data_IF_468498999500
#
_entry.id   IF_468498999500
#
_cell.length_a   1.000
_cell.length_b   1.000
_cell.length_c   1.000
_cell.angle_alpha   90.00
_cell.angle_beta   90.00
_cell.angle_gamma   90.00
#
_symmetry.space_group_name_H-M   'P 1'
#
loop_
_entity.id
_entity.type
_entity.pdbx_description
1 polymer ?
#
# COMPACT_ATOMS: atom_id res chain seq x y z
N UNK A 1 -14.62 -2.60 -17.22
CA UNK A 1 -15.27 -2.06 -16.44
C UNK A 1 -14.03 -0.75 -15.37
N UNK A 2 -14.33 0.46 -15.05
CA UNK A 2 -13.19 1.37 -14.92
C UNK A 2 -13.59 0.81 -13.42
N UNK A 3 -12.57 1.27 -12.76
CA UNK A 3 -12.70 1.03 -11.38
C UNK A 3 -13.59 2.48 -10.60
N UNK A 4 -14.29 2.22 -9.93
CA UNK A 4 -15.67 3.00 -9.15
C UNK A 4 -14.48 3.66 -8.68
N UNK A 5 -13.42 3.98 -7.92
CA UNK A 5 -12.77 4.41 -7.03
C UNK A 5 -10.90 4.00 -7.62
N UNK A 6 -10.70 5.27 -8.13
CA UNK A 6 -9.04 5.33 -8.33
C UNK A 6 -8.27 6.23 -7.49
N UNK A 7 -7.37 5.47 -6.83
CA UNK A 7 -6.30 6.46 -6.52
C UNK A 7 -5.41 7.04 -7.60
N UNK A 8 -5.09 8.15 -7.13
CA UNK A 8 -4.44 9.28 -8.00
C UNK A 8 -3.26 9.95 -7.37
N UNK A 9 -2.17 9.57 -7.98
CA UNK A 9 -0.95 10.20 -7.16
C UNK A 9 -0.15 11.27 -7.85
N UNK A 10 -0.09 12.51 -7.18
CA UNK A 10 0.40 13.63 -7.74
C UNK A 10 1.85 13.85 -7.22
N UNK A 11 2.63 14.07 -8.11
CA UNK A 11 4.24 14.39 -8.16
C UNK A 11 4.77 15.29 -9.14
N UNK A 12 5.90 15.98 -8.31
CA UNK A 12 6.40 16.57 -9.16
C UNK A 12 7.33 16.33 -10.76
N UNK A 13 7.63 14.86 -10.53
CA UNK A 13 8.46 14.47 -11.34
C UNK A 13 7.38 12.70 -11.56
N UNK A 14 6.58 12.87 -12.78
CA UNK A 14 5.90 12.14 -13.26
C UNK A 14 6.61 10.92 -13.69
N UNK A 15 7.84 10.94 -14.55
CA UNK A 15 8.38 10.05 -16.00
C UNK A 15 8.99 9.07 -14.49
N UNK A 16 9.86 9.91 -12.99
CA UNK A 16 10.65 9.01 -12.20
C UNK A 16 9.21 8.04 -11.57
N UNK A 17 8.02 8.59 -11.47
CA UNK A 17 6.80 7.65 -10.79
C UNK A 17 6.60 6.42 -12.17
N UNK A 18 6.36 6.71 -13.53
CA UNK A 18 6.34 5.93 -14.33
C UNK A 18 7.50 5.05 -14.41
N UNK A 19 8.36 5.26 -14.53
CA UNK A 19 9.88 4.37 -14.56
C UNK A 19 9.74 3.44 -13.61
N UNK A 20 9.37 3.98 -12.21
CA UNK A 20 9.36 2.81 -11.17
C UNK A 20 7.97 2.02 -11.26
N UNK A 21 6.52 2.31 -11.85
CA UNK A 21 5.48 1.35 -11.80
C UNK A 21 5.84 0.64 -12.97
N UNK A 22 6.07 1.21 -14.08
CA UNK A 22 5.80 0.78 -15.53
C UNK A 22 7.08 -0.72 -15.40
N UNK A 23 8.11 0.39 -14.80
CA UNK A 23 9.43 -0.95 -14.90
C UNK A 23 9.81 -1.68 -13.97
N UNK A 24 8.79 -1.31 -12.66
CA UNK A 24 9.35 -2.22 -11.39
C UNK A 24 8.58 -3.47 -11.51
N UNK A 25 7.23 -2.59 -11.50
CA UNK A 25 6.25 -3.31 -11.23
C UNK A 25 5.26 -4.06 -12.43
N UNK A 26 5.58 -3.87 -13.53
CA UNK A 26 5.04 -4.63 -14.84
C UNK A 26 3.62 -3.80 -15.17
N UNK A 27 3.51 -2.35 -14.70
CA UNK A 27 2.54 -2.20 -14.67
C UNK A 27 2.37 -1.27 -16.46
N UNK A 28 1.03 -1.63 -16.75
CA UNK A 28 0.68 -1.53 -18.35
C UNK A 28 0.04 0.22 -18.23
N UNK A 29 0.67 1.18 -19.07
CA UNK A 29 -0.42 2.16 -19.43
C UNK A 29 -1.43 1.88 -20.56
N UNK A 30 -2.37 2.46 -19.78
CA UNK A 30 -3.82 2.00 -19.87
C UNK A 30 -4.26 3.90 -20.97
N UNK A 31 -3.94 5.29 -20.46
CA UNK A 31 -4.34 5.91 -20.73
C UNK A 31 -2.80 6.94 -20.67
N UNK A 32 -2.91 8.21 -21.41
CA UNK A 32 -2.24 9.24 -21.60
C UNK A 32 -2.66 10.78 -21.92
N UNK A 33 -2.29 11.47 -20.96
CA UNK A 33 -2.87 12.75 -21.68
C UNK A 33 -1.84 13.71 -21.24
N UNK A 34 -0.98 15.08 -22.13
CA UNK A 34 -1.63 14.49 -23.59
C UNK A 34 -1.03 13.49 -24.50
N UNK A 35 -1.89 13.22 -25.33
CA UNK A 35 -1.26 12.00 -26.19
C UNK A 35 -0.10 11.89 -27.08
N UNK A 36 0.53 13.00 -27.11
CA UNK A 36 2.07 13.34 -27.05
C UNK A 36 2.44 14.45 -26.38
N UNK A 37 3.86 14.37 -26.27
CA UNK A 37 4.26 15.56 -25.44
C UNK A 37 4.65 15.68 -24.18
N UNK A 38 4.62 16.51 -23.44
CA UNK A 38 5.10 16.47 -21.97
C UNK A 38 3.86 15.67 -21.32
N UNK A 39 3.78 14.78 -20.09
CA UNK A 39 3.15 13.98 -19.92
C UNK A 39 2.50 14.64 -18.71
N UNK A 40 1.20 14.99 -18.59
CA UNK A 40 0.24 15.24 -17.65
C UNK A 40 -0.12 14.07 -16.49
N UNK A 41 -0.96 13.48 -17.73
CA UNK A 41 -1.70 12.39 -16.65
C UNK A 41 -1.36 10.99 -17.56
N UNK A 42 -1.09 9.92 -16.50
CA UNK A 42 -1.10 8.77 -17.01
C UNK A 42 -1.71 7.62 -16.25
N UNK A 43 -3.04 7.32 -17.16
CA UNK A 43 -3.28 5.76 -16.42
C UNK A 43 -2.38 4.69 -16.30
N UNK A 44 -2.59 3.44 -15.30
CA UNK A 44 -1.55 2.60 -14.98
C UNK A 44 -2.69 1.47 -14.88
N UNK A 45 -2.25 0.42 -15.21
CA UNK A 45 -2.99 -0.76 -14.56
C UNK A 45 -2.15 -1.82 -13.72
N UNK A 46 -2.05 -2.31 -13.06
CA UNK A 46 -1.27 -2.82 -12.08
C UNK A 46 -2.15 -4.23 -11.53
N UNK A 47 -2.16 -5.57 -12.80
CA UNK A 47 -2.92 -6.26 -12.88
C UNK A 47 -4.15 -6.23 -12.68
N UNK A 48 -4.79 -6.15 -11.59
CA UNK A 48 -6.86 -5.92 -11.80
C UNK A 48 -7.07 -4.45 -11.31
N UNK A 49 -5.90 -3.95 -10.59
CA UNK A 49 -6.07 -2.73 -10.11
C UNK A 49 -5.60 -1.10 -11.41
N UNK A 50 -6.27 -0.33 -10.63
CA UNK A 50 -5.58 0.74 -11.34
C UNK A 50 -5.06 2.00 -10.75
N UNK A 51 -4.40 2.62 -11.49
CA UNK A 51 -3.75 3.75 -10.90
C UNK A 51 -3.20 4.77 -11.55
N UNK A 52 -3.56 6.25 -11.25
CA UNK A 52 -3.47 7.65 -11.56
C UNK A 52 -2.07 8.60 -11.26
N UNK A 53 -1.20 8.93 -12.36
CA UNK A 53 -0.55 9.58 -12.17
C UNK A 53 -0.65 10.95 -12.61
N UNK A 54 -0.19 12.02 -11.69
CA UNK A 54 -0.37 13.60 -12.70
C UNK A 54 0.64 13.80 -11.73
N UNK A 55 1.54 14.99 -13.24
CA UNK A 55 2.24 15.90 -12.72
C UNK A 55 1.89 16.92 -12.48
N UNK A 56 2.42 17.72 -10.85
CA UNK A 56 2.36 18.67 -10.83
C UNK A 56 3.60 19.32 -9.75
N UNK A 57 4.47 20.29 -10.75
CA UNK A 57 5.57 21.12 -9.91
C UNK A 57 5.38 21.49 -8.92
N UNK A 58 3.82 22.11 -8.52
CA UNK A 58 4.27 22.75 -6.89
C UNK A 58 3.81 21.12 -5.72
N UNK A 59 4.03 20.75 -6.26
CA UNK A 59 3.58 19.42 -5.16
C UNK A 59 4.87 19.96 -4.41
N UNK A 60 5.17 19.74 -2.84
CA UNK A 60 6.04 19.15 -1.87
C UNK A 60 6.29 17.87 -1.50
N UNK A 61 7.79 17.31 -2.22
CA UNK A 61 8.12 16.49 -1.49
C UNK A 61 9.05 16.09 -0.17
N UNK A 62 9.03 14.99 0.31
CA UNK A 62 9.75 15.46 1.95
C UNK A 62 9.01 14.60 3.19
N UNK A 63 7.88 15.03 2.96
CA UNK A 63 6.43 14.76 3.84
C UNK A 63 5.51 13.45 3.67
N UNK A 64 5.41 12.77 4.45
CA UNK A 64 5.00 11.18 4.56
C UNK A 64 3.41 12.00 3.90
N UNK A 65 2.49 11.46 2.95
CA UNK A 65 0.81 11.36 2.97
C UNK A 65 -0.10 10.51 4.19
N UNK A 66 -0.81 10.86 4.55
CA UNK A 66 -1.54 9.60 5.15
C UNK A 66 -2.05 8.45 4.32
N UNK A 67 -2.22 8.72 3.03
CA UNK A 67 -2.88 7.27 2.69
C UNK A 67 -1.60 6.34 2.19
N UNK A 68 -2.17 5.16 2.30
CA UNK A 68 -1.05 4.33 2.39
C UNK A 68 -1.18 3.48 0.82
N UNK A 69 -0.29 3.46 -0.07
CA UNK A 69 -0.52 2.18 -1.37
C UNK A 69 -0.28 0.90 -1.15
N UNK A 70 -0.44 -0.28 -0.96
CA UNK A 70 -0.46 -1.20 -0.66
C UNK A 70 -0.13 -2.21 -1.71
N UNK A 71 1.44 -2.40 -2.65
CA UNK A 71 1.19 -3.43 -3.56
C UNK A 71 1.33 -4.84 -3.43
N UNK A 72 0.86 -6.20 -3.54
CA UNK A 72 1.44 -7.04 -3.45
C UNK A 72 2.17 -7.42 -4.66
N UNK A 73 3.05 -8.48 -4.09
CA UNK A 73 4.35 -9.05 -5.52
C UNK A 73 4.80 -10.39 -4.76
N UNK A 74 4.97 -11.11 -5.77
CA UNK A 74 5.37 -12.54 -5.72
C UNK A 74 6.70 -12.67 -4.54
N UNK A 75 7.45 -11.60 -5.22
CA UNK A 75 8.83 -11.90 -4.33
C UNK A 75 9.54 -10.19 -4.28
N UNK A 76 9.55 -9.62 -3.35
CA UNK A 76 9.92 -8.34 -3.13
C UNK A 76 11.34 -8.13 -3.15
N UNK A 77 12.08 -9.12 -2.23
CA UNK A 77 13.35 -9.46 -2.76
C UNK A 77 14.51 -9.45 -3.34
N UNK A 78 13.96 -10.21 -4.91
CA UNK A 78 13.90 -10.23 -6.24
C UNK A 78 13.54 -8.77 -6.94
N UNK A 79 12.72 -8.13 -6.60
CA UNK A 79 12.34 -7.03 -7.49
C UNK A 79 13.73 -5.67 -6.95
N UNK A 80 13.68 -5.99 -5.79
CA UNK A 80 14.44 -4.32 -5.37
C UNK A 80 15.56 -4.16 -5.83
N UNK A 81 16.43 -5.10 -6.24
CA UNK A 81 17.92 -4.76 -6.75
C UNK A 81 17.78 -4.13 -8.06
N UNK A 82 16.75 -3.98 -9.08
CA UNK A 82 16.16 -3.61 -10.31
C UNK A 82 16.64 -2.31 -9.92
N UNK A 83 15.97 -1.87 -8.88
CA UNK A 83 14.93 -0.21 -8.63
C UNK A 83 15.91 0.50 -8.85
N UNK A 84 16.33 1.66 -9.68
CA UNK A 84 17.02 2.81 -9.05
C UNK A 84 16.95 3.71 -7.88
N UNK A 85 15.81 3.34 -7.11
CA UNK A 85 15.44 3.76 -5.97
C UNK A 85 16.32 3.04 -4.50
N UNK A 86 17.67 2.58 -4.61
CA UNK A 86 18.27 2.21 -3.70
C UNK A 86 19.02 3.43 -2.82
N UNK A 87 17.97 3.74 -1.87
CA UNK A 87 18.78 4.44 -0.70
C UNK A 87 17.27 5.20 0.30
N UNK A 88 16.42 4.59 0.49
CA UNK A 88 15.93 5.06 1.92
C UNK A 88 15.54 3.67 2.99
N UNK A 89 16.60 4.77 3.91
CA UNK A 89 16.77 3.38 4.70
C UNK A 89 15.54 3.09 5.81
N UNK A 90 15.51 1.42 5.43
CA UNK A 90 14.45 0.53 5.62
C UNK A 90 14.47 0.53 7.22
N UNK A 91 13.11 1.23 7.90
CA UNK A 91 13.02 1.16 9.08
C UNK A 91 12.81 -0.51 9.16
N UNK A 92 13.97 -1.07 10.46
CA UNK A 92 13.92 -2.96 10.76
C UNK A 92 12.76 -3.14 10.77
N UNK A 93 12.54 -4.08 9.13
CA UNK A 93 11.19 -4.42 9.23
C UNK A 93 10.25 -5.18 10.71
N UNK A 94 9.44 -4.94 11.04
CA UNK A 94 8.03 -5.34 11.86
C UNK A 94 7.79 -5.74 10.42
N UNK A 95 8.33 -7.61 10.60
CA UNK A 95 7.01 -8.32 9.48
C UNK A 95 5.61 -7.91 10.27
N UNK A 96 4.97 -7.33 9.73
CA UNK A 96 3.39 -7.18 10.08
C UNK A 96 2.20 -8.18 9.66
N UNK A 97 1.82 -8.79 10.86
CA UNK A 97 0.99 -9.79 11.11
C UNK A 97 0.30 -10.37 9.77
N UNK A 98 0.07 -9.44 8.92
CA UNK A 98 -0.66 -9.16 8.01
C UNK A 98 -0.07 -10.40 6.63
N UNK A 99 1.15 -10.54 6.04
CA UNK A 99 1.35 -11.67 5.18
C UNK A 99 1.78 -12.82 5.77
N UNK A 100 1.72 -13.25 7.23
CA UNK A 100 1.65 -14.31 7.65
C UNK A 100 0.35 -14.91 7.74
N UNK A 101 -0.70 -14.28 7.77
CA UNK A 101 -2.08 -14.69 7.54
C UNK A 101 -3.29 -14.90 6.37
N UNK A 102 -2.33 -14.45 5.11
CA UNK A 102 -2.41 -14.86 3.82
C UNK A 102 -2.11 -16.08 3.49
N UNK A 103 -0.55 -16.75 3.67
CA UNK A 103 0.08 -17.47 3.60
C UNK A 103 -0.84 -18.84 4.46
N UNK A 104 -1.54 -18.58 5.31
CA UNK A 104 -1.93 -19.76 6.09
C UNK A 104 -3.26 -20.15 5.83
N UNK A 105 -4.13 -19.25 5.08
CA UNK A 105 -5.56 -19.80 4.78
C UNK A 105 -6.07 -20.51 3.68
N UNK A 106 -4.71 -21.16 3.12
CA UNK A 106 -4.79 -22.03 2.03
C UNK A 106 -4.85 -23.32 2.63
N UNK A 107 -4.08 -23.94 3.73
CA UNK A 107 -3.76 -25.29 4.44
C UNK A 107 -3.66 -25.21 6.44
N UNK A 108 -4.75 -24.89 6.41
CA UNK A 108 -5.27 -25.55 7.85
C UNK A 108 -6.68 -25.13 8.37
N UNK A 109 -7.57 -26.02 7.89
CA UNK A 109 -8.71 -26.12 9.18
C UNK A 109 -8.24 -25.07 10.05
N UNK A 110 -9.46 -24.38 10.85
CA UNK A 110 -9.15 -24.27 12.40
C UNK A 110 -9.89 -25.09 13.31
N UNK A 111 -9.04 -25.78 14.33
CA UNK A 111 -9.53 -26.22 15.33
C UNK A 111 -8.52 -25.20 16.17
N UNK A 112 -9.75 -24.74 17.13
CA UNK A 112 -9.66 -24.33 18.23
C UNK A 112 -10.61 -23.22 18.60
N UNK A 113 -11.66 -23.55 19.76
CA UNK A 113 -11.80 -24.04 21.18
C UNK A 113 -12.75 -22.85 21.65
N UNK A 114 -13.62 -23.22 22.00
CA UNK A 114 -14.95 -22.49 22.39
C UNK A 114 -14.54 -21.39 23.87
N UNK A 115 -14.55 -20.87 24.14
CA UNK A 115 -14.39 -19.94 25.20
C UNK A 115 -14.98 -20.54 26.48
N UNK A 116 -14.84 -20.50 27.98
CA UNK A 116 -15.02 -20.93 29.04
C UNK A 116 -15.73 -19.73 29.40
N UNK A 117 -17.59 -19.42 29.77
CA UNK A 117 -17.74 -18.55 30.21
C UNK A 117 -17.45 -17.88 31.80
N UNK A 118 -16.53 -18.92 32.64
CA UNK A 118 -15.95 -18.43 34.13
C UNK A 118 -15.30 -17.28 34.03
N UNK A 119 -14.47 -16.61 32.62
CA UNK A 119 -13.53 -15.66 32.92
C UNK A 119 -13.70 -14.31 32.99
N UNK A 120 -15.07 -14.03 32.99
CA UNK A 120 -15.60 -12.39 32.99
C UNK A 120 -15.78 -12.33 34.80
N UNK A 121 -14.12 -11.89 35.55
CA UNK A 121 -14.65 -10.90 36.88
C UNK A 121 -13.37 -10.27 36.54
N UNK A 122 -14.24 -8.93 36.26
CA UNK A 122 -12.82 -7.76 36.15
C UNK A 122 -12.75 -7.24 37.91
N UNK A 123 -11.58 -7.01 38.54
CA UNK A 123 -11.63 -6.04 39.89
C UNK A 123 -12.79 -5.09 40.12
N UNK A 124 -13.64 -4.72 40.77
CA UNK A 124 -14.30 -3.61 41.57
C UNK A 124 -13.41 -2.10 41.61
N UNK A 125 -14.38 -1.17 40.80
CA UNK A 125 -13.97 0.34 40.85
C UNK A 125 -14.34 1.24 41.81
N UNK A 126 -13.57 1.34 42.24
CA UNK A 126 -13.54 2.63 43.35
C UNK A 126 -14.59 3.76 43.94
N UNK A 127 -15.08 4.11 44.20
CA UNK A 127 -16.22 4.91 44.85
C UNK A 127 -15.93 5.99 44.60
N UNK A 128 -16.69 7.26 44.21
CA UNK A 128 -16.14 8.53 44.09
C UNK A 128 -16.16 9.02 45.59
N UNK A 129 -15.54 9.96 45.82
CA UNK A 129 -15.35 10.93 47.09
C UNK A 129 -16.47 11.43 47.10
N UNK A 130 -17.32 11.88 48.59
CA UNK A 130 -18.33 12.72 48.35
C UNK A 130 -18.04 13.89 48.98
N UNK A 131 -18.38 15.25 48.72
CA UNK A 131 -18.27 16.81 49.35
C UNK A 131 -18.05 17.45 48.18
#
# INVERSE_FOLDING_TARGET
MPATVQPILVTPDIERLRFFYVGLLDAQETDRFPEEGPLFYLGLRLGTSELGLTADSAVRTGFPGRVLLSVEVPDVDALLPASPVSAVPRRPGRTTCLGAASRSRHRTRWQRGEPDPAAVTGPPVPAPPGG
#
